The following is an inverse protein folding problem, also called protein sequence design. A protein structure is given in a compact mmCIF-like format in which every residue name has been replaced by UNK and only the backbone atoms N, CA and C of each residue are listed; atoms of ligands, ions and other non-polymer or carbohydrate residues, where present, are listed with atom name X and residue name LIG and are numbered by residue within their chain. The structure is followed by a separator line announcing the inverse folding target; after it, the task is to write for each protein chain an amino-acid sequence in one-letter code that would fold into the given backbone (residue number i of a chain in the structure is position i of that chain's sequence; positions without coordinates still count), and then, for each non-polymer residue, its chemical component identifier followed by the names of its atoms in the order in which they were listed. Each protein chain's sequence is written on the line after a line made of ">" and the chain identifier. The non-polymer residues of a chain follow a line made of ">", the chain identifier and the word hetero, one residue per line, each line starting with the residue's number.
data_IF_459735249981
#
_entry.id   IF_459735249981
#
_cell.length_a   1.000
_cell.length_b   1.000
_cell.length_c   1.000
_cell.angle_alpha   90.00
_cell.angle_beta   90.00
_cell.angle_gamma   90.00
#
_symmetry.space_group_name_H-M   'P 1'
#
loop_
_entity.id
_entity.type
_entity.pdbx_description
1 polymer ?
#
# COMPACT_ATOMS: atom_id res chain seq x y z
N UNK A 1 -22.00 21.52 11.17
CA UNK A 1 -20.96 21.39 11.07
C UNK A 1 -20.82 22.66 10.00
N UNK A 2 -19.37 22.72 10.17
CA UNK A 2 -19.01 23.97 9.37
C UNK A 2 -18.71 23.83 8.18
N UNK A 3 -19.48 24.50 7.71
CA UNK A 3 -19.55 24.97 5.93
C UNK A 3 -18.13 25.34 5.49
N UNK A 4 -17.15 24.13 5.76
CA UNK A 4 -15.76 24.34 5.11
C UNK A 4 -15.96 24.54 3.52
N UNK A 5 -15.78 25.35 3.26
CA UNK A 5 -15.46 25.98 1.18
C UNK A 5 -14.46 24.69 1.09
N UNK A 6 -15.44 23.98 -0.18
CA UNK A 6 -14.32 22.98 -0.57
C UNK A 6 -13.23 23.43 -1.61
N UNK A 7 -12.75 23.42 -1.51
CA UNK A 7 -11.04 23.94 -1.87
C UNK A 7 -11.08 23.50 -3.73
N UNK A 8 -10.52 24.65 -4.66
CA UNK A 8 -11.13 24.31 -5.84
C UNK A 8 -9.57 23.10 -6.36
N UNK A 9 -9.25 23.20 -5.74
CA UNK A 9 -7.57 21.38 -6.01
C UNK A 9 -8.63 20.45 -6.10
N UNK A 10 -9.85 20.64 -4.73
CA UNK A 10 -10.68 19.30 -4.64
C UNK A 10 -11.17 18.78 -5.71
N UNK A 11 -11.94 20.01 -6.45
CA UNK A 11 -12.66 19.54 -7.65
C UNK A 11 -12.21 19.32 -9.14
N UNK A 12 -10.84 19.52 -8.86
CA UNK A 12 -9.98 19.30 -10.11
C UNK A 12 -8.98 18.37 -9.82
N UNK A 13 -8.67 17.65 -8.71
CA UNK A 13 -8.67 16.03 -8.49
C UNK A 13 -10.23 15.07 -8.28
N UNK A 14 -11.23 15.17 -8.69
CA UNK A 14 -12.18 14.94 -8.90
C UNK A 14 -12.41 14.83 -10.05
N UNK A 15 -12.09 16.07 -10.77
CA UNK A 15 -12.54 15.72 -12.25
C UNK A 15 -11.06 15.12 -12.81
N UNK A 16 -10.07 15.03 -12.39
CA UNK A 16 -8.92 13.90 -12.57
C UNK A 16 -9.34 12.28 -12.74
N UNK A 17 -10.42 12.38 -11.18
CA UNK A 17 -10.74 10.80 -10.70
C UNK A 17 -11.81 10.81 -11.85
N UNK A 18 -12.86 11.64 -12.10
CA UNK A 18 -13.78 10.96 -13.45
C UNK A 18 -13.16 10.75 -14.14
N UNK A 19 -12.43 11.78 -15.35
CA UNK A 19 -11.79 11.59 -16.47
C UNK A 19 -11.54 10.43 -16.67
N UNK A 20 -10.27 9.88 -15.31
CA UNK A 20 -9.81 8.46 -15.91
C UNK A 20 -10.66 7.51 -15.60
N UNK A 21 -11.93 7.29 -15.11
CA UNK A 21 -12.98 6.52 -14.89
C UNK A 21 -13.48 6.24 -15.96
N UNK A 22 -13.95 7.29 -17.28
CA UNK A 22 -14.48 7.26 -17.74
C UNK A 22 -13.49 7.01 -19.50
N UNK A 23 -12.50 7.66 -19.38
CA UNK A 23 -11.83 6.83 -20.13
C UNK A 23 -11.03 5.39 -19.99
N UNK A 24 -11.09 4.76 -19.19
CA UNK A 24 -11.27 3.05 -18.59
C UNK A 24 -12.15 2.63 -19.67
N UNK A 25 -13.19 3.37 -19.41
CA UNK A 25 -14.43 2.53 -19.98
C UNK A 25 -14.52 2.98 -21.20
N UNK A 26 -14.15 3.89 -22.09
CA UNK A 26 -13.84 4.61 -23.46
C UNK A 26 -13.10 4.95 -23.51
N UNK A 27 -11.79 4.22 -24.08
CA UNK A 27 -10.26 4.82 -24.39
C UNK A 27 -10.68 5.91 -25.09
N UNK A 28 -10.23 7.17 -24.97
CA UNK A 28 -10.14 8.56 -25.67
C UNK A 28 -9.02 9.06 -25.42
N UNK A 29 -8.23 9.48 -26.29
CA UNK A 29 -6.78 10.03 -26.31
C UNK A 29 -7.07 11.21 -25.69
N UNK A 30 -8.10 12.19 -26.38
CA UNK A 30 -8.73 13.70 -25.63
C UNK A 30 -9.16 13.42 -24.12
N UNK A 31 -9.72 12.54 -23.63
CA UNK A 31 -9.77 12.35 -22.50
C UNK A 31 -8.65 11.89 -21.68
N UNK A 32 -7.82 10.98 -22.06
CA UNK A 32 -6.30 10.67 -20.83
C UNK A 32 -6.04 11.98 -20.96
N UNK A 33 -5.55 12.74 -21.97
CA UNK A 33 -4.37 13.83 -22.13
C UNK A 33 -5.23 15.13 -20.97
N UNK A 34 -6.30 15.20 -21.16
CA UNK A 34 -7.12 16.07 -20.62
C UNK A 34 -7.08 15.80 -19.32
N UNK A 35 -6.73 14.87 -18.57
CA UNK A 35 -6.83 14.36 -17.12
C UNK A 35 -5.69 14.10 -16.53
N UNK A 36 -4.51 14.11 -17.88
CA UNK A 36 -2.83 14.51 -17.33
C UNK A 36 -2.56 15.47 -17.17
N UNK A 37 -3.15 16.47 -17.77
CA UNK A 37 -3.17 17.59 -18.04
C UNK A 37 -3.52 18.67 -16.66
N UNK A 38 -4.66 17.86 -16.25
CA UNK A 38 -5.15 18.06 -14.59
C UNK A 38 -4.58 17.56 -13.38
N UNK A 39 -3.98 16.32 -13.95
CA UNK A 39 -3.39 15.86 -12.37
C UNK A 39 -1.93 16.99 -12.39
N UNK A 40 -1.01 17.26 -13.42
CA UNK A 40 0.00 17.94 -13.37
C UNK A 40 -0.37 19.46 -13.43
N UNK A 41 -1.61 20.11 -13.49
CA UNK A 41 -1.85 21.02 -12.70
C UNK A 41 -2.47 21.52 -11.00
N UNK A 42 -3.07 20.03 -11.07
CA UNK A 42 -3.06 20.23 -9.37
C UNK A 42 -1.86 19.91 -8.45
N UNK A 43 -0.87 18.84 -8.91
CA UNK A 43 0.63 18.84 -8.36
C UNK A 43 1.15 20.35 -8.34
N UNK A 44 0.94 21.36 -9.54
CA UNK A 44 1.46 22.42 -9.28
C UNK A 44 1.16 23.10 -8.46
N UNK A 45 -0.24 23.06 -8.33
CA UNK A 45 -0.81 24.40 -7.67
C UNK A 45 -0.73 23.91 -6.01
N UNK A 46 -0.17 22.61 -5.73
CA UNK A 46 -0.62 22.10 -4.39
C UNK A 46 1.01 22.01 -4.13
N UNK A 47 2.23 22.30 -4.57
CA UNK A 47 3.40 21.97 -4.37
C UNK A 47 4.09 22.96 -3.34
N UNK A 48 3.10 23.83 -2.97
CA UNK A 48 3.53 24.73 -1.61
C UNK A 48 3.46 23.81 -0.72
N UNK A 49 2.29 23.22 -0.50
CA UNK A 49 1.87 22.05 0.67
C UNK A 49 2.71 21.02 0.54
N UNK A 50 3.17 20.44 -0.40
CA UNK A 50 3.80 19.21 -0.56
C UNK A 50 5.04 18.78 0.25
N UNK A 51 4.62 18.13 1.20
CA UNK A 51 6.08 17.96 2.40
C UNK A 51 7.21 17.82 1.46
N UNK A 52 8.10 18.58 2.26
CA UNK A 52 9.60 18.60 1.41
C UNK A 52 10.41 17.24 1.15
N UNK A 53 10.17 16.63 2.07
CA UNK A 53 10.80 14.91 1.04
C UNK A 53 10.31 14.50 -0.24
N UNK A 54 9.18 14.89 0.00
CA UNK A 54 8.19 14.32 -1.15
C UNK A 54 8.28 14.91 -2.43
N UNK A 55 8.63 16.43 -2.03
CA UNK A 55 8.60 17.67 -2.96
C UNK A 55 10.35 17.21 -3.68
N UNK A 56 11.43 17.11 -2.98
CA UNK A 56 12.64 16.61 -3.72
C UNK A 56 12.74 15.66 -4.38
N UNK A 57 11.68 14.23 -3.65
CA UNK A 57 11.99 13.46 -4.58
C UNK A 57 11.28 13.31 -5.79
N UNK A 58 9.96 14.04 -5.56
CA UNK A 58 9.06 14.07 -6.90
C UNK A 58 10.22 15.16 -8.14
N UNK A 59 10.92 16.31 -7.55
CA UNK A 59 12.34 17.36 -8.49
C UNK A 59 12.65 15.96 -8.99
N UNK A 60 13.37 15.63 -8.13
CA UNK A 60 14.92 14.57 -8.51
C UNK A 60 14.53 13.74 -9.86
N UNK A 61 13.44 12.80 -9.58
CA UNK A 61 12.96 11.90 -10.65
C UNK A 61 12.21 12.91 -11.64
N UNK A 62 11.67 13.38 -11.73
CA UNK A 62 11.15 14.38 -13.13
C UNK A 62 12.42 15.15 -13.46
N UNK A 63 13.05 15.85 -12.83
CA UNK A 63 14.25 16.44 -13.99
C UNK A 63 15.41 15.08 -14.49
N UNK A 64 15.44 13.91 -13.54
CA UNK A 64 16.26 12.77 -14.15
C UNK A 64 15.44 11.80 -15.41
N UNK A 65 13.96 11.84 -15.03
CA UNK A 65 13.34 11.54 -16.16
C UNK A 65 13.28 12.08 -17.31
N UNK A 66 13.09 13.52 -17.05
CA UNK A 66 12.62 14.35 -18.07
C UNK A 66 14.36 14.94 -19.18
N UNK A 67 15.27 14.57 -18.33
CA UNK A 67 17.16 14.82 -18.92
C UNK A 67 17.36 13.39 -19.73
N UNK A 68 16.79 12.74 -19.44
CA UNK A 68 16.81 10.95 -20.04
C UNK A 68 16.36 11.22 -21.17
N UNK A 69 14.98 11.62 -21.47
CA UNK A 69 14.11 11.91 -22.56
C UNK A 69 14.53 12.87 -23.49
N UNK A 70 15.03 14.17 -22.82
CA UNK A 70 15.55 14.77 -23.51
C UNK A 70 16.69 14.68 -24.37
N UNK A 71 18.08 13.85 -23.58
CA UNK A 71 19.44 13.17 -24.31
C UNK A 71 18.90 12.40 -25.84
N UNK A 72 17.70 12.18 -25.86
CA UNK A 72 17.03 11.46 -27.14
C UNK A 72 16.62 11.89 -28.20
N UNK A 73 15.70 12.37 -28.00
CA UNK A 73 15.08 13.43 -28.95
C UNK A 73 14.72 15.07 -28.47
N UNK A 74 15.30 15.48 -27.62
CA UNK A 74 15.29 17.00 -27.12
C UNK A 74 13.86 17.51 -26.32
N UNK A 75 13.61 18.38 -26.98
CA UNK A 75 12.77 19.20 -26.15
C UNK A 75 11.13 18.48 -26.67
N UNK A 76 11.14 18.05 -27.73
CA UNK A 76 9.93 17.11 -28.02
C UNK A 76 9.85 15.68 -27.74
N UNK A 77 10.74 15.00 -26.96
CA UNK A 77 11.08 13.85 -26.47
C UNK A 77 10.38 14.29 -25.12
N UNK A 78 11.29 14.96 -24.43
CA UNK A 78 10.68 15.77 -22.82
C UNK A 78 9.05 15.90 -22.67
N UNK A 79 8.59 16.28 -23.57
CA UNK A 79 6.79 16.75 -23.30
C UNK A 79 6.23 15.71 -24.20
N UNK A 80 6.43 14.70 -24.41
CA UNK A 80 6.22 13.15 -24.86
C UNK A 80 6.04 12.72 -23.88
N UNK A 81 6.99 12.33 -23.16
CA UNK A 81 7.41 11.76 -22.01
C UNK A 81 7.05 12.29 -20.74
N UNK A 82 6.77 13.06 -20.54
CA UNK A 82 6.15 14.06 -19.52
C UNK A 82 4.61 14.02 -19.39
N UNK A 83 3.98 13.69 -20.77
CA UNK A 83 2.19 13.65 -20.94
C UNK A 83 2.16 11.95 -20.49
N UNK A 84 3.15 11.32 -21.23
CA UNK A 84 2.37 9.54 -21.19
C UNK A 84 3.10 9.52 -19.83
N UNK A 85 4.10 9.89 -18.89
CA UNK A 85 4.35 9.57 -17.98
C UNK A 85 2.70 10.26 -16.87
N UNK A 86 2.34 11.14 -17.08
CA UNK A 86 0.94 11.62 -16.23
C UNK A 86 0.11 11.22 -16.19
N UNK A 87 -0.41 10.41 -17.74
CA UNK A 87 -1.18 9.38 -18.20
C UNK A 87 -1.22 8.02 -17.34
N UNK A 88 0.07 7.39 -17.37
CA UNK A 88 0.54 6.16 -16.28
C UNK A 88 0.03 6.76 -15.11
N UNK A 89 0.23 7.74 -14.61
CA UNK A 89 -0.25 7.95 -13.13
C UNK A 89 -1.49 7.87 -12.90
N UNK A 90 -2.51 8.37 -13.65
CA UNK A 90 -3.76 8.84 -13.26
C UNK A 90 -4.77 7.64 -12.64
N UNK A 91 -4.66 5.92 -12.63
CA UNK A 91 -5.04 4.88 -12.30
C UNK A 91 -4.97 4.99 -10.60
N UNK A 92 -3.68 5.30 -10.31
CA UNK A 92 -3.43 5.77 -9.06
C UNK A 92 -3.74 6.46 -8.02
N UNK A 93 -4.68 7.61 -8.82
CA UNK A 93 -5.38 8.87 -8.09
C UNK A 93 -7.04 8.47 -7.97
N UNK A 94 -7.62 7.42 -8.96
CA UNK A 94 -8.62 6.21 -9.23
C UNK A 94 -8.23 5.88 -7.47
N UNK A 95 -7.28 4.90 -7.70
CA UNK A 95 -6.69 4.38 -6.34
C UNK A 95 -6.85 4.86 -4.86
N UNK A 96 -6.43 6.41 -4.91
CA UNK A 96 -6.16 6.60 -3.41
C UNK A 96 -7.67 7.18 -3.18
N UNK A 97 -8.04 7.74 -3.83
CA UNK A 97 -9.80 8.12 -3.73
C UNK A 97 -10.77 7.13 -3.43
N UNK A 98 -10.33 5.85 -3.82
CA UNK A 98 -11.28 5.26 -3.93
C UNK A 98 -11.27 4.39 -2.37
N UNK A 99 -10.00 3.81 -2.00
CA UNK A 99 -9.62 3.38 -0.50
C UNK A 99 -9.76 4.87 0.41
N UNK A 100 -10.15 6.00 0.20
CA UNK A 100 -11.24 6.64 1.15
C UNK A 100 -12.01 6.98 1.62
N UNK A 101 -13.04 6.79 0.30
CA UNK A 101 -13.92 6.38 0.31
C UNK A 101 -14.71 4.92 1.11
N UNK A 102 -13.69 4.06 1.53
CA UNK A 102 -13.98 3.00 2.16
C UNK A 102 -13.99 3.35 3.74
N UNK A 103 -13.15 4.17 3.90
CA UNK A 103 -12.34 4.49 5.09
C UNK A 103 -13.87 5.05 6.14
N UNK A 104 -14.69 5.85 5.42
CA UNK A 104 -15.47 6.63 5.86
C UNK A 104 -16.52 5.94 6.83
N UNK A 105 -17.19 4.92 5.69
CA UNK A 105 -18.11 3.84 7.02
C UNK A 105 -17.48 2.96 7.51
N UNK A 106 -16.10 2.77 7.59
CA UNK A 106 -15.77 1.50 8.03
C UNK A 106 -15.11 1.94 9.39
N UNK A 107 -14.74 3.30 9.59
CA UNK A 107 -13.80 4.14 10.72
C UNK A 107 -15.39 4.07 11.83
N UNK A 108 -16.86 4.26 11.03
CA UNK A 108 -17.55 4.41 12.06
C UNK A 108 -18.75 3.03 12.36
N UNK A 109 -18.24 1.89 11.85
CA UNK A 109 -18.79 0.56 11.85
C UNK A 109 -18.08 0.04 13.12
N UNK A 110 -19.10 -0.48 13.95
CA UNK A 110 -19.48 -1.25 14.91
C UNK A 110 -18.37 -2.41 15.10
N UNK A 111 -18.47 -3.48 13.71
CA UNK A 111 -17.80 -4.46 13.83
C UNK A 111 -16.68 -4.44 13.82
N UNK A 112 -15.78 -3.62 13.17
CA UNK A 112 -14.39 -3.15 13.11
C UNK A 112 -14.27 -2.87 14.79
N UNK A 113 -15.03 -1.92 15.30
CA UNK A 113 -14.58 -1.49 16.89
C UNK A 113 -14.54 -2.96 17.58
N UNK A 114 -15.58 -3.33 17.64
CA UNK A 114 -15.72 -4.67 18.44
C UNK A 114 -14.74 -5.49 18.37
N UNK A 115 -14.35 -5.77 17.13
CA UNK A 115 -13.07 -6.94 16.57
C UNK A 115 -11.72 -6.14 17.37
N UNK A 116 -11.36 -5.06 16.92
CA UNK A 116 -10.16 -4.35 17.50
C UNK A 116 -10.36 -4.53 19.23
N UNK A 117 -11.68 -4.37 19.89
CA UNK A 117 -11.28 -4.02 21.42
C UNK A 117 -11.14 -5.91 21.90
N UNK A 118 -11.89 -6.90 21.57
CA UNK A 118 -11.68 -8.42 21.27
C UNK A 118 -9.87 -8.60 21.63
N UNK A 119 -9.55 -8.19 20.22
CA UNK A 119 -8.03 -8.53 19.56
C UNK A 119 -7.06 -7.83 21.00
N UNK A 120 -7.58 -6.31 21.39
CA UNK A 120 -6.70 -5.73 22.53
C UNK A 120 -6.82 -6.67 23.64
N UNK A 121 -7.88 -7.35 23.51
CA UNK A 121 -8.25 -7.87 25.11
C UNK A 121 -7.40 -9.56 25.64
N UNK A 122 -7.03 -9.88 24.50
CA UNK A 122 -6.68 -11.20 24.89
C UNK A 122 -5.54 -11.76 25.64
N UNK A 123 -5.49 -12.34 26.36
CA UNK A 123 -4.74 -13.05 26.87
C UNK A 123 -3.02 -12.72 26.68
N UNK A 124 -2.05 -12.38 27.58
CA UNK A 124 -0.73 -12.24 26.78
C UNK A 124 -0.27 -13.29 26.19
N UNK A 125 -0.92 -14.31 26.46
CA UNK A 125 0.08 -15.72 25.19
C UNK A 125 -0.16 -15.96 24.05
N UNK A 126 -1.51 -15.18 23.63
CA UNK A 126 -2.39 -15.20 22.09
C UNK A 126 -2.30 -13.63 21.47
N UNK A 127 -2.06 -12.60 22.81
CA UNK A 127 -2.71 -10.95 22.50
C UNK A 127 -1.61 -10.28 21.46
N UNK A 128 0.08 -10.94 21.38
CA UNK A 128 0.66 -10.78 20.11
C UNK A 128 0.02 -11.36 18.45
N UNK A 129 -0.05 -12.64 18.52
CA UNK A 129 -0.58 -12.96 17.63
C UNK A 129 -1.70 -12.47 16.98
N UNK A 130 -2.55 -12.54 17.90
CA UNK A 130 -3.96 -11.90 17.34
C UNK A 130 -4.06 -10.07 17.18
N UNK A 131 -2.66 -9.42 17.69
CA UNK A 131 -2.57 -7.95 16.85
C UNK A 131 -2.07 -8.12 15.71
N UNK A 132 -1.07 -9.54 15.31
CA UNK A 132 -0.53 -9.60 14.38
C UNK A 132 -1.76 -9.87 13.23
N UNK A 133 -2.54 -10.47 13.32
CA UNK A 133 -3.43 -10.99 12.38
C UNK A 133 -4.49 -9.73 12.77
N UNK A 134 -4.78 -9.31 13.33
CA UNK A 134 -5.69 -8.25 13.11
C UNK A 134 -5.01 -6.58 12.42
N UNK A 135 -3.78 -7.21 12.82
CA UNK A 135 -3.15 -5.76 11.73
C UNK A 135 -3.24 -6.30 10.36
N UNK A 136 -2.89 -7.31 10.07
CA UNK A 136 -2.88 -8.22 8.76
C UNK A 136 -4.20 -8.11 7.84
N UNK A 137 -5.30 -8.89 8.66
CA UNK A 137 -6.64 -8.26 7.99
C UNK A 137 -7.35 -7.39 8.07
N UNK A 138 -7.83 -6.75 8.85
CA UNK A 138 -8.03 -5.46 8.87
C UNK A 138 -7.11 -4.11 8.05
N UNK A 139 -5.65 -4.39 8.45
CA UNK A 139 -5.01 -3.99 7.23
C UNK A 139 -5.37 -4.00 5.90
N UNK A 140 -5.67 -5.33 5.70
CA UNK A 140 -5.84 -5.62 3.77
C UNK A 140 -7.24 -4.77 3.41
N UNK A 141 -7.89 -5.04 4.22
CA UNK A 141 -9.62 -4.22 3.74
C UNK A 141 -9.36 -2.16 4.20
N UNK A 142 -8.67 -2.23 5.13
CA UNK A 142 -8.43 -0.06 5.64
C UNK A 142 -7.20 0.03 5.27
N UNK A 143 -6.16 -0.67 4.89
CA UNK A 143 -5.34 0.18 4.72
C UNK A 143 -4.60 0.57 5.98
N UNK A 144 -4.12 1.82 6.09
CA UNK A 144 -3.41 2.61 6.95
C UNK A 144 -4.69 2.76 8.41
N UNK A 145 -5.56 2.75 7.73
CA UNK A 145 -6.92 3.61 8.86
C UNK A 145 -6.82 2.07 9.87
N UNK A 146 -7.01 0.90 9.19
CA UNK A 146 -7.18 -0.43 9.88
C UNK A 146 -5.77 -0.96 11.00
N UNK A 147 -4.62 -0.18 10.04
CA UNK A 147 -3.33 -0.02 11.40
C UNK A 147 -4.02 1.08 12.55
N UNK A 148 -4.12 2.10 12.01
CA UNK A 148 -4.54 3.25 13.04
C UNK A 148 -5.87 2.89 14.36
N UNK A 149 -6.92 2.23 13.56
CA UNK A 149 -7.69 1.44 14.56
C UNK A 149 -7.22 0.81 15.55
N UNK A 150 -6.62 -0.20 15.26
CA UNK A 150 -5.94 -1.30 15.91
C UNK A 150 -5.07 -0.69 17.53
N UNK A 151 -4.40 -0.36 16.46
CA UNK A 151 -2.74 0.66 17.07
C UNK A 151 -3.42 1.76 18.55
N UNK A 152 -4.40 2.49 18.21
CA UNK A 152 -5.74 3.72 18.99
C UNK A 152 -6.30 2.94 20.06
N UNK A 153 -6.44 1.23 19.83
CA UNK A 153 -7.08 0.69 20.87
C UNK A 153 -6.16 0.07 21.75
N UNK A 154 -4.85 0.50 21.81
CA UNK A 154 -4.26 0.03 22.72
C UNK A 154 -3.72 1.15 23.82
N UNK A 155 -4.00 0.66 24.95
CA UNK A 155 -4.27 1.81 26.62
C UNK A 155 -2.79 2.53 26.90
N UNK A 156 -2.66 3.89 26.08
CA UNK A 156 -1.70 4.60 26.63
C UNK A 156 -0.80 4.41 28.13
N UNK A 157 -1.44 3.71 29.03
CA UNK A 157 -0.74 3.83 30.23
C UNK A 157 0.23 2.55 30.37
N UNK A 158 -0.53 1.43 29.33
CA UNK A 158 0.36 0.41 28.90
C UNK A 158 2.43 0.29 29.63
N UNK A 159 2.66 -0.25 29.93
CA UNK A 159 4.09 -0.08 30.21
C UNK A 159 4.79 0.15 28.81
N UNK A 160 6.12 0.97 28.77
CA UNK A 160 6.34 1.27 27.72
C UNK A 160 6.99 0.46 26.63
N UNK A 161 7.31 -0.93 27.32
CA UNK A 161 7.93 -2.14 26.26
C UNK A 161 6.90 -3.11 26.00
N UNK A 162 5.92 -2.97 26.61
CA UNK A 162 4.13 -3.96 26.52
C UNK A 162 3.84 -2.88 25.03
N UNK A 163 3.91 -1.80 25.57
CA UNK A 163 3.00 -0.91 24.59
C UNK A 163 3.79 -1.29 22.81
N UNK A 164 5.25 -1.01 23.21
CA UNK A 164 5.95 -0.72 22.34
C UNK A 164 5.96 -2.47 21.02
N UNK A 165 6.14 -3.81 22.14
CA UNK A 165 6.05 -4.82 21.59
C UNK A 165 4.72 -5.07 21.06
N UNK A 166 3.11 -4.58 21.46
CA UNK A 166 1.73 -5.05 20.63
C UNK A 166 2.14 -4.12 19.49
N UNK A 167 2.26 -2.87 19.48
CA UNK A 167 2.25 -2.17 18.42
C UNK A 167 3.64 -2.64 17.12
N UNK A 168 4.61 -3.44 17.59
CA UNK A 168 5.18 -3.77 16.47
C UNK A 168 4.68 -4.99 15.76
N UNK A 169 3.60 -6.03 16.50
CA UNK A 169 2.65 -7.03 16.42
C UNK A 169 1.55 -6.67 14.97
N UNK A 170 1.11 -5.46 15.62
CA UNK A 170 -0.33 -4.75 14.59
C UNK A 170 1.12 -4.18 12.94
N UNK A 171 1.96 -3.51 13.59
CA UNK A 171 2.70 -2.97 12.43
C UNK A 171 3.26 -4.39 10.68
N UNK A 172 3.51 -5.16 11.77
CA UNK A 172 3.86 -6.45 10.70
C UNK A 172 3.37 -7.10 10.28
N UNK A 173 2.15 -7.31 11.03
CA UNK A 173 0.80 -7.67 10.45
C UNK A 173 0.06 -7.26 9.17
N UNK A 174 0.23 -5.71 9.52
CA UNK A 174 -0.08 -4.77 8.32
C UNK A 174 0.75 -4.82 7.45
N UNK A 175 2.46 -4.93 7.33
CA UNK A 175 2.69 -4.60 6.44
C UNK A 175 3.03 -6.21 5.52
N UNK A 176 2.34 -7.46 6.27
CA UNK A 176 2.12 -8.74 5.60
C UNK A 176 1.15 -8.98 4.50
N UNK A 177 0.02 -7.48 4.40
CA UNK A 177 -1.46 -7.68 4.00
C UNK A 177 -0.83 -7.05 2.64
N UNK A 178 0.43 -6.38 2.68
CA UNK A 178 0.43 -5.89 1.34
C UNK A 178 0.48 -6.67 0.00
N UNK A 179 1.09 -8.37 0.61
CA UNK A 179 1.52 -8.91 -0.24
C UNK A 179 0.58 -9.66 -0.88
N UNK A 180 -0.96 -9.30 -0.81
CA UNK A 180 -1.93 -10.37 -1.74
C UNK A 180 -3.31 -9.18 -1.47
N UNK A 181 -3.32 -8.21 -0.36
CA UNK A 181 -4.51 -7.07 -0.55
C UNK A 181 -4.38 -6.46 -2.02
N UNK A 182 -5.85 -6.67 -3.01
CA UNK A 182 -5.98 -5.62 -3.56
C UNK A 182 -6.39 -4.43 -3.58
N UNK A 183 -6.41 -4.23 -2.30
CA UNK A 183 -7.11 -2.77 -1.52
C UNK A 183 -5.65 -2.32 -1.37
N UNK A 184 -4.83 -2.56 -1.63
CA UNK A 184 -2.92 -1.64 -1.09
C UNK A 184 -2.91 -0.66 -2.22
N UNK A 185 -2.48 0.38 -2.43
CA UNK A 185 -1.50 1.11 -3.06
C UNK A 185 -0.42 0.30 -4.03
N UNK A 186 0.00 -0.69 -3.09
CA UNK A 186 1.05 -1.03 -3.85
C UNK A 186 0.63 -2.49 -4.43
N UNK A 187 0.04 -3.07 -4.42
CA UNK A 187 -0.79 -4.52 -5.07
C UNK A 187 -1.29 -3.68 -6.73
N UNK A 188 -2.02 -2.86 -6.04
CA UNK A 188 -2.44 -1.83 -7.59
C UNK A 188 -1.25 -1.56 -8.64
N UNK A 189 -0.05 -0.81 -7.87
CA UNK A 189 0.94 -0.59 -9.19
C UNK A 189 1.28 -1.87 -9.40
N UNK A 190 1.77 -3.11 -8.51
CA UNK A 190 2.29 -4.23 -8.97
C UNK A 190 1.94 -4.81 -10.23
N UNK A 191 0.39 -4.62 -10.12
CA UNK A 191 -0.45 -5.24 -10.93
C UNK A 191 -0.61 -4.74 -12.50
N UNK A 192 -0.76 -3.38 -12.27
CA UNK A 192 0.17 -1.94 -13.25
C UNK A 192 0.93 -2.13 -14.48
N UNK A 193 1.82 -2.63 -13.69
CA UNK A 193 3.97 -2.59 -14.11
C UNK A 193 3.72 -3.89 -14.27
N UNK A 194 3.42 -5.02 -13.77
CA UNK A 194 3.41 -6.24 -14.18
C UNK A 194 1.94 -7.05 -14.71
N UNK A 195 1.90 -6.86 -15.97
CA UNK A 195 0.47 -7.12 -16.76
C UNK A 195 0.23 -8.82 -16.83
N UNK A 196 1.00 -9.07 -17.10
CA UNK A 196 1.02 -10.58 -16.78
C UNK A 196 0.20 -11.41 -16.22
N UNK A 197 -0.05 -11.12 -15.21
CA UNK A 197 0.21 -11.49 -13.62
C UNK A 197 -1.33 -10.97 -13.14
N UNK A 198 -2.13 -12.32 -13.35
CA UNK A 198 -3.32 -11.53 -12.72
C UNK A 198 -3.76 -11.48 -11.33
N UNK A 199 -4.18 -10.69 -10.40
CA UNK A 199 -4.58 -11.29 -8.46
C UNK A 199 -4.91 -11.88 -8.16
N UNK A 200 -5.99 -13.28 -8.53
CA UNK A 200 -6.03 -14.65 -8.73
C UNK A 200 -4.63 -15.36 -8.59
N UNK A 201 -3.84 -15.55 -9.35
CA UNK A 201 -2.30 -15.98 -9.20
C UNK A 201 -1.72 -15.57 -8.14
N UNK A 202 -1.65 -14.38 -7.70
CA UNK A 202 -0.31 -13.52 -7.12
C UNK A 202 -1.15 -13.88 -5.21
N UNK A 203 -2.42 -13.73 -5.26
CA UNK A 203 -3.01 -13.48 -4.56
C UNK A 203 -3.10 -14.71 -2.86
N UNK A 204 -3.05 -15.71 -3.85
CA UNK A 204 -2.57 -17.26 -2.72
C UNK A 204 -1.29 -17.11 -2.08
N UNK A 205 -0.47 -16.93 -3.37
CA UNK A 205 1.24 -17.07 -2.88
C UNK A 205 1.07 -15.83 -1.49
N UNK A 206 0.82 -14.67 -2.18
CA UNK A 206 0.74 -13.67 -1.40
C UNK A 206 0.59 -13.75 0.21
N UNK A 207 -0.62 -14.09 0.19
CA UNK A 207 -1.35 -14.60 1.31
C UNK A 207 -0.50 -15.54 2.31
N UNK A 208 -0.13 -16.70 1.59
CA UNK A 208 0.81 -17.69 2.39
C UNK A 208 2.18 -17.16 2.61
N UNK A 209 2.82 -16.20 1.91
CA UNK A 209 4.08 -15.33 1.93
C UNK A 209 3.44 -14.72 3.20
N UNK A 210 2.36 -13.75 3.30
CA UNK A 210 2.20 -12.82 4.05
C UNK A 210 1.58 -13.16 5.77
N UNK A 211 0.99 -13.89 5.81
CA UNK A 211 0.68 -14.99 6.81
C UNK A 211 2.45 -16.20 7.16
N UNK A 212 3.18 -16.55 6.53
CA UNK A 212 3.67 -16.64 7.19
C UNK A 212 5.06 -15.97 7.83
N UNK A 213 5.17 -14.70 7.39
CA UNK A 213 5.73 -13.55 8.34
C UNK A 213 5.37 -13.12 9.37
N UNK A 214 3.71 -12.85 9.39
CA UNK A 214 3.28 -12.96 10.74
C UNK A 214 3.76 -14.10 11.89
N UNK A 215 3.94 -15.31 11.05
CA UNK A 215 3.86 -16.39 12.33
C UNK A 215 5.44 -16.42 12.38
N UNK A 216 6.75 -16.06 11.21
CA UNK A 216 7.55 -15.35 11.84
C UNK A 216 8.14 -14.15 12.71
N UNK A 217 7.38 -13.34 12.40
CA UNK A 217 6.68 -12.00 13.51
C UNK A 217 6.53 -12.71 14.94
N UNK A 218 5.76 -13.46 15.23
CA UNK A 218 5.00 -14.56 16.24
C UNK A 218 6.21 -15.11 16.83
N UNK A 219 6.98 -15.91 16.09
CA UNK A 219 7.87 -17.10 16.13
C UNK A 219 9.16 -15.76 17.30
N UNK A 220 9.67 -14.85 16.71
CA UNK A 220 10.74 -14.08 17.13
C UNK A 220 10.20 -13.30 17.98
N UNK A 221 8.77 -12.84 18.36
CA UNK A 221 8.63 -12.40 19.43
C UNK A 221 8.76 -13.13 20.73
N UNK A 222 8.37 -14.69 20.47
CA UNK A 222 8.01 -15.55 21.17
C UNK A 222 9.81 -16.10 21.99
N UNK A 223 10.83 -16.46 21.13
CA UNK A 223 12.39 -16.44 21.30
C UNK A 223 12.74 -14.98 21.91
N UNK A 224 12.33 -13.97 21.84
CA UNK A 224 13.21 -12.48 22.22
C UNK A 224 11.89 -12.39 23.41
N UNK A 225 11.20 -12.66 24.09
CA UNK A 225 10.34 -12.25 24.95
C UNK A 225 10.61 -12.52 26.10
N UNK A 226 10.91 -11.49 27.35
CA UNK A 226 11.47 -11.38 28.56
C UNK A 226 10.76 -12.77 28.97
N UNK A 227 11.10 -12.29 30.80
CA UNK A 227 10.41 -13.28 31.71
C UNK A 227 8.62 -12.82 31.73
N UNK A 228 7.73 -13.65 31.49
CA UNK A 228 6.32 -13.36 32.22
C UNK A 228 6.19 -12.69 32.93
N UNK A 229 5.94 -11.47 32.93
CA UNK A 229 5.23 -10.95 34.06
C UNK A 229 4.06 -11.68 34.40
N UNK A 230 3.91 -12.51 35.92
CA UNK A 230 2.58 -12.53 36.30
C UNK A 230 1.45 -11.55 36.46
N UNK A 231 2.10 -10.22 36.88
CA UNK A 231 1.01 -9.23 37.13
C UNK A 231 0.66 -8.60 35.66
N UNK A 232 0.76 -9.01 34.89
CA UNK A 232 0.60 -8.33 33.18
C UNK A 232 -1.27 -8.29 33.17
N UNK A 233 -1.58 -7.11 33.45
CA UNK A 233 -2.54 -6.27 32.78
C UNK A 233 -3.61 -7.12 32.17
N UNK A 234 -4.57 -8.21 33.02
CA UNK A 234 -5.42 -9.11 32.20
C UNK A 234 -6.27 -7.85 32.20
N UNK A 235 -6.29 -7.86 30.36
CA UNK A 235 -8.01 -6.62 30.23
C UNK A 235 -9.42 -7.69 30.86
N UNK A 236 -9.99 -6.71 30.98
CA UNK A 236 -11.44 -7.31 31.48
C UNK A 236 -12.04 -8.09 30.50
N UNK A 237 -12.47 -9.37 29.91
CA UNK A 237 -13.08 -9.62 29.09
C UNK A 237 -14.12 -8.96 28.49
N UNK A 238 -14.20 -8.32 27.51
CA UNK A 238 -15.16 -7.69 26.79
C UNK A 238 -16.56 -8.37 26.66
N UNK A 239 -17.59 -7.36 26.87
CA UNK A 239 -18.83 -7.92 26.60
C UNK A 239 -19.06 -8.50 25.14
N UNK A 240 -19.76 -9.21 24.84
CA UNK A 240 -20.37 -9.60 23.25
C UNK A 240 -20.12 -11.24 23.05
N UNK A 241 -20.58 -10.71 21.53
CA UNK A 241 -20.08 -12.41 20.70
C UNK A 241 -18.83 -12.10 19.83
N UNK A 242 -17.83 -12.24 19.97
CA UNK A 242 -17.05 -12.35 19.03
C UNK A 242 -17.04 -12.66 17.40
N UNK A 243 -18.21 -13.50 17.55
CA UNK A 243 -18.66 -14.09 15.83
C UNK A 243 -19.10 -13.08 15.67
N UNK A 244 -19.70 -11.94 16.26
CA UNK A 244 -20.25 -11.13 14.96
C UNK A 244 -19.77 -10.29 14.55
N UNK A 245 -18.74 -9.79 14.83
CA UNK A 245 -17.44 -8.53 14.60
C UNK A 245 -16.69 -9.01 13.23
N UNK A 246 -16.12 -10.23 13.59
CA UNK A 246 -15.74 -11.39 12.57
C UNK A 246 -16.43 -11.49 11.53
N UNK A 247 -17.81 -11.85 11.57
CA UNK A 247 -18.61 -12.06 10.54
C UNK A 247 -19.16 -10.85 9.73
N UNK A 248 -18.98 -9.42 10.43
CA UNK A 248 -19.42 -8.68 9.72
C UNK A 248 -18.11 -7.93 8.98
N UNK A 249 -16.76 -8.09 9.40
CA UNK A 249 -15.72 -7.97 9.00
C UNK A 249 -15.46 -8.54 7.61
N UNK A 250 -15.61 -9.71 7.52
CA UNK A 250 -15.46 -10.85 6.80
C UNK A 250 -16.61 -10.85 5.48
N UNK A 251 -17.76 -10.57 5.92
CA UNK A 251 -19.05 -10.27 4.79
C UNK A 251 -18.74 -8.66 3.78
N UNK A 252 -18.04 -7.63 4.91
CA UNK A 252 -17.57 -6.93 3.77
C UNK A 252 -16.16 -6.91 3.13
N UNK A 253 -15.53 -7.51 3.50
CA UNK A 253 -14.13 -7.62 3.07
C UNK A 253 -14.52 -8.45 1.56
N UNK A 254 -15.63 -9.88 1.73
CA UNK A 254 -15.71 -11.12 0.56
C UNK A 254 -16.62 -10.40 -0.46
N UNK A 255 -17.63 -9.13 0.15
CA UNK A 255 -18.61 -8.50 -1.13
C UNK A 255 -17.25 -7.18 -2.07
N UNK A 256 -16.62 -6.75 -1.18
CA UNK A 256 -15.58 -6.26 -1.82
C UNK A 256 -15.09 -6.42 -2.74
N UNK A 257 -14.12 -8.03 -2.18
CA UNK A 257 -13.29 -8.81 -3.65
C UNK A 257 -13.75 -9.08 -4.40
N UNK A 258 -15.29 -9.43 -4.08
CA UNK A 258 -15.83 -10.13 -5.15
C UNK A 258 -16.77 -9.37 -5.91
N UNK A 259 -16.92 -8.06 -5.52
CA UNK A 259 -17.35 -6.78 -6.45
C UNK A 259 -16.21 -6.95 -7.40
N UNK A 260 -15.15 -6.62 -6.75
CA UNK A 260 -14.13 -5.81 -7.41
C UNK A 260 -13.28 -6.92 -8.56
N UNK A 261 -13.10 -8.03 -8.63
CA UNK A 261 -12.79 -9.23 -8.96
C UNK A 261 -13.68 -9.62 -10.02
N UNK A 262 -14.82 -10.10 -9.59
CA UNK A 262 -15.95 -9.88 -10.67
C UNK A 262 -16.09 -8.41 -11.96
N UNK A 263 -16.06 -7.21 -11.45
CA UNK A 263 -15.84 -6.79 -12.21
C UNK A 263 -14.60 -6.78 -13.36
N UNK A 264 -13.30 -7.25 -12.48
CA UNK A 264 -12.02 -6.39 -13.36
C UNK A 264 -11.92 -7.93 -14.18
N UNK A 265 -11.90 -9.11 -13.91
CA UNK A 265 -12.22 -11.02 -14.63
C UNK A 265 -13.09 -10.36 -15.79
N UNK A 266 -14.77 -9.79 -15.37
CA UNK A 266 -15.76 -9.59 -16.21
C UNK A 266 -15.90 -8.47 -17.25
N UNK A 267 -14.99 -7.71 -17.00
CA UNK A 267 -15.08 -6.59 -18.07
C UNK A 267 -13.97 -6.04 -18.54
N UNK A 268 -12.61 -6.83 -18.70
CA UNK A 268 -11.18 -7.02 -18.53
C UNK A 268 -10.68 -5.70 -18.04
N UNK A 269 -11.56 -4.83 -16.76
CA UNK A 269 -11.30 -3.91 -16.01
C UNK A 269 -9.76 -4.13 -15.05
N UNK A 270 -9.02 -3.21 -15.11
CA UNK A 270 -7.55 -3.16 -13.99
C UNK A 270 -8.56 -3.20 -12.78
N UNK A 271 -7.67 -4.09 -11.77
CA UNK A 271 -8.36 -4.35 -10.42
C UNK A 271 -8.67 -2.64 -9.95
N UNK A 272 -7.52 -1.73 -10.24
CA UNK A 272 -7.54 -0.57 -9.65
C UNK A 272 -8.74 0.20 -10.18
N UNK A 273 -8.76 0.31 -11.48
CA UNK A 273 -9.76 1.40 -11.84
C UNK A 273 -11.53 0.44 -11.63
N UNK A 274 -11.81 -1.10 -11.73
CA UNK A 274 -12.50 -1.60 -10.99
C UNK A 274 -12.93 -1.22 -9.61
N UNK A 275 -12.00 -1.00 -8.70
CA UNK A 275 -11.83 -0.46 -7.59
C UNK A 275 -12.61 0.81 -7.08
N UNK A 276 -12.04 1.65 -8.48
CA UNK A 276 -11.79 3.24 -8.34
C UNK A 276 -14.49 3.07 -8.71
N UNK A 277 -14.39 1.74 -9.88
CA UNK A 277 -15.83 1.93 -9.27
C UNK A 277 -16.54 1.63 -8.73
N UNK A 278 -16.11 0.31 -8.01
CA UNK A 278 -17.21 0.17 -6.56
C UNK A 278 -16.77 0.44 -5.35
N UNK A 279 -15.89 1.10 -5.12
CA UNK A 279 -15.55 1.28 -3.56
C UNK A 279 -16.16 2.46 -3.36
N UNK A 280 -16.75 3.44 -3.96
CA UNK A 280 -17.63 5.18 -3.56
C UNK A 280 -19.13 4.10 -3.29
N UNK A 281 -19.40 3.07 -4.58
CA UNK A 281 -21.11 2.98 -4.61
C UNK A 281 -21.26 2.00 -3.07
N UNK A 282 -19.83 1.00 -3.03
CA UNK A 282 -20.43 0.44 -1.81
C UNK A 282 -20.10 1.15 -0.60
N UNK A 283 -19.54 2.22 -0.26
CA UNK A 283 -19.33 2.84 0.94
C UNK A 283 -20.26 3.89 0.68
N UNK A 284 -21.24 4.56 -0.08
CA UNK A 284 -22.69 5.21 -0.01
C UNK A 284 -24.01 4.40 0.45
N UNK A 285 -23.63 2.96 -0.24
CA UNK A 285 -24.68 1.59 0.74
C UNK A 285 -24.34 1.54 2.00
N UNK A 286 -23.36 1.13 1.96
CA UNK A 286 -22.82 0.55 3.73
C UNK A 286 -22.94 2.00 4.29
N UNK A 287 -22.41 3.23 4.38
CA UNK A 287 -22.65 4.23 5.21
C UNK A 287 -24.76 4.55 5.32
N UNK A 288 -25.09 4.19 4.41
CA UNK A 288 -27.14 4.34 4.51
C UNK A 288 -27.07 3.05 4.88
N UNK A 289 -26.75 2.10 5.49
CA UNK A 289 -27.43 0.75 6.22
C UNK A 289 -26.81 0.64 7.60
N UNK A 290 -25.55 1.60 7.61
CA UNK A 290 -25.44 1.47 9.34
C UNK A 290 -25.99 2.99 9.91
N UNK A 291 -26.61 3.97 9.07
CA UNK A 291 -27.72 4.94 9.58
C UNK A 291 -29.35 4.12 9.77
N UNK A 292 -29.36 3.49 8.40
CA UNK A 292 -30.86 2.75 8.53
C UNK A 292 -30.64 1.87 9.77
N UNK A 293 -29.63 1.30 10.19
CA UNK A 293 -29.76 0.32 11.21
C UNK A 293 -29.54 0.73 12.68
N UNK A 294 -29.37 2.15 12.87
CA UNK A 294 -29.24 2.76 13.76
C UNK A 294 -28.05 2.74 14.66
N UNK A 295 -26.92 1.87 13.75
CA UNK A 295 -25.74 1.23 14.25
C UNK A 295 -24.66 2.39 14.65
N UNK A 296 -24.25 3.51 13.48
CA UNK A 296 -24.19 4.29 13.59
C UNK A 296 -23.98 5.46 12.33
N UNK A 297 -23.80 6.53 12.86
CA UNK A 297 -24.15 7.91 11.36
C UNK A 297 -22.79 8.41 11.38
N UNK A 298 -22.21 7.86 10.26
CA UNK A 298 -21.15 8.30 9.85
C UNK A 298 -21.51 9.41 8.76
N UNK A 299 -20.17 10.38 8.59
CA UNK A 299 -20.12 11.42 8.06
C UNK A 299 -20.24 11.05 6.44
N UNK A 300 -21.54 12.30 5.39
CA UNK A 300 -21.44 11.66 4.33
C UNK A 300 -20.29 11.40 3.63
N UNK A 301 -20.17 10.28 2.80
CA UNK A 301 -19.21 10.37 2.54
C UNK A 301 -18.58 10.67 0.95
N UNK A 302 -19.34 11.32 0.34
CA UNK A 302 -18.55 11.88 -1.10
C UNK A 302 -18.01 13.17 -0.35
N UNK A 303 -19.26 14.51 0.35
CA UNK A 303 -18.33 15.48 1.03
C UNK A 303 -17.45 14.96 1.57
N UNK A 304 -17.46 14.12 2.39
CA UNK A 304 -16.39 13.56 3.33
C UNK A 304 -14.94 13.84 2.47
N UNK A 305 -15.30 12.56 1.55
CA UNK A 305 -14.02 12.37 0.97
C UNK A 305 -13.70 13.15 -0.32
N UNK A 306 -14.38 14.58 -0.95
CA UNK A 306 -13.65 15.22 -1.86
C UNK A 306 -12.98 16.35 -0.88
N UNK A 307 -13.53 16.69 -0.19
CA UNK A 307 -12.99 17.93 1.13
C UNK A 307 -11.57 17.36 1.63
N UNK A 308 -11.33 15.99 1.80
CA UNK A 308 -10.08 15.45 1.80
C UNK A 308 -8.97 15.14 0.63
N UNK A 309 -9.36 15.41 -1.15
CA UNK A 309 -8.73 15.28 -1.83
C UNK A 309 -7.35 15.99 -2.00
N UNK A 310 -7.67 17.15 -1.55
CA UNK A 310 -6.22 17.87 -1.21
C UNK A 310 -5.34 17.35 -0.76
N UNK A 311 -5.65 16.59 0.02
CA UNK A 311 -4.63 15.35 0.91
C UNK A 311 -3.91 14.37 0.43
N UNK A 312 -4.36 14.52 -0.73
CA UNK A 312 -3.80 13.29 -1.41
C UNK A 312 -2.25 13.88 -2.02
N UNK A 313 -1.81 15.42 -1.99
CA UNK A 313 -0.49 15.67 -3.04
C UNK A 313 0.32 15.22 -3.04
N UNK A 314 1.00 14.78 -2.00
CA UNK A 314 2.33 14.08 -1.12
C UNK A 314 2.21 12.67 -2.38
N UNK A 315 1.04 12.26 -2.70
CA UNK A 315 1.00 10.67 -3.51
C UNK A 315 0.71 11.04 -4.65
N UNK A 316 -0.05 12.33 -5.13
CA UNK A 316 0.01 12.81 -6.49
C UNK A 316 1.50 13.02 -6.79
N UNK A 317 2.12 13.56 -5.99
CA UNK A 317 3.24 14.40 -7.00
C UNK A 317 4.56 12.95 -7.05
N UNK A 318 4.66 12.34 -6.33
CA UNK A 318 5.66 11.25 -6.12
C UNK A 318 5.15 10.30 -6.88
N UNK A 319 4.22 9.86 -7.33
CA UNK A 319 3.55 8.88 -8.82
C UNK A 319 3.58 9.72 -9.74
N UNK A 320 3.23 11.04 -10.19
CA UNK A 320 3.40 11.55 -11.28
C UNK A 320 5.63 11.64 -11.65
N UNK A 321 5.90 11.94 -10.69
CA UNK A 321 7.34 11.66 -10.84
C UNK A 321 7.88 10.47 -11.32
N UNK A 322 7.77 9.77 -10.31
CA UNK A 322 8.11 8.13 -10.57
C UNK A 322 7.70 7.42 -12.19
N UNK A 323 6.23 7.83 -12.61
CA UNK A 323 5.98 7.44 -14.03
C UNK A 323 6.94 8.56 -14.89
N UNK A 324 6.97 9.29 -14.71
CA UNK A 324 7.87 10.39 -15.59
C UNK A 324 9.06 10.11 -15.87
N UNK A 325 9.61 9.62 -14.69
CA UNK A 325 11.11 9.07 -14.62
C UNK A 325 10.99 7.65 -14.79
N UNK A 326 10.34 6.87 -14.83
CA UNK A 326 10.39 5.24 -15.53
C UNK A 326 10.22 5.50 -17.34
N UNK A 327 9.52 6.56 -17.72
CA UNK A 327 8.92 6.51 -19.02
C UNK A 327 10.18 6.96 -19.84
N UNK A 328 10.75 8.69 -19.56
CA UNK A 328 12.05 8.75 -20.05
C UNK A 328 13.06 7.91 -19.54
N UNK A 329 13.33 7.11 -18.71
CA UNK A 329 14.58 5.98 -18.42
C UNK A 329 14.59 4.76 -19.60
N UNK A 330 12.95 4.68 -19.58
CA UNK A 330 13.17 3.37 -20.18
C UNK A 330 13.31 3.33 -21.78
N UNK A 331 13.42 4.51 -22.21
CA UNK A 331 14.19 4.95 -24.08
C UNK A 331 15.28 5.23 -23.46
N UNK A 332 16.14 5.50 -22.03
CA UNK A 332 17.39 5.75 -22.35
C UNK A 332 17.86 4.34 -22.10
N UNK A 333 17.51 3.38 -21.45
CA UNK A 333 18.02 1.90 -21.01
C UNK A 333 17.94 0.52 -21.85
N UNK A 334 19.13 0.35 -22.12
CA UNK A 334 18.95 -1.56 -22.45
C UNK A 334 18.60 -1.99 -21.91
N UNK A 335 17.38 -2.61 -21.08
CA UNK A 335 17.50 -3.66 -20.35
C UNK A 335 18.91 -4.82 -20.22
N UNK A 336 19.05 -5.44 -21.38
CA UNK A 336 19.65 -6.24 -21.29
C UNK A 336 21.31 -5.83 -20.83
N UNK A 337 21.79 -4.68 -21.07
CA UNK A 337 22.95 -4.20 -20.76
C UNK A 337 22.80 -4.12 -19.36
N UNK A 338 21.78 -4.26 -18.99
CA UNK A 338 22.13 -3.79 -17.24
C UNK A 338 21.33 -4.64 -16.64
N UNK A 339 20.96 -6.06 -17.02
CA UNK A 339 20.69 -7.29 -16.90
C UNK A 339 22.21 -7.89 -16.96
N UNK A 340 22.86 -7.51 -17.88
CA UNK A 340 24.48 -8.19 -17.70
C UNK A 340 25.46 -7.07 -16.72
N UNK A 341 25.18 -6.44 -16.13
CA UNK A 341 25.82 -5.68 -15.69
C UNK A 341 25.64 -5.77 -13.89
N UNK A 342 24.35 -6.69 -13.80
CA UNK A 342 24.03 -6.87 -12.22
C UNK A 342 24.55 -8.05 -12.41
N UNK A 343 24.98 -8.85 -13.49
CA UNK A 343 25.84 -10.78 -13.08
C UNK A 343 24.77 -11.68 -12.65
N UNK A 344 23.41 -11.40 -12.41
CA UNK A 344 22.89 -12.08 -11.35
C UNK A 344 22.01 -13.81 -11.76
N UNK A 345 22.18 -13.33 -13.47
CA UNK A 345 21.76 -14.54 -14.12
C UNK A 345 22.51 -16.08 -13.63
N UNK A 346 23.53 -16.23 -13.60
CA UNK A 346 23.99 -17.37 -13.14
C UNK A 346 23.68 -18.02 -11.59
N UNK A 347 23.09 -16.55 -10.58
CA UNK A 347 22.61 -17.38 -9.21
C UNK A 347 21.75 -18.37 -8.79
N UNK A 348 21.76 -19.01 -8.00
CA UNK A 348 20.66 -19.75 -8.02
C UNK A 348 19.39 -18.68 -7.69
N UNK A 349 18.04 -19.13 -8.04
CA UNK A 349 16.61 -18.42 -8.28
C UNK A 349 16.24 -17.73 -6.76
N UNK A 350 16.44 -18.92 -5.83
CA UNK A 350 16.07 -18.79 -4.40
C UNK A 350 16.98 -17.71 -3.73
N UNK A 351 18.36 -17.82 -4.33
CA UNK A 351 19.11 -17.11 -3.56
C UNK A 351 19.78 -15.37 -4.19
N UNK A 352 19.36 -15.29 -5.54
CA UNK A 352 18.87 -14.07 -6.21
C UNK A 352 17.40 -13.42 -5.89
N UNK A 353 16.62 -14.04 -5.77
CA UNK A 353 15.35 -13.68 -5.50
C UNK A 353 15.09 -13.00 -3.58
N UNK A 354 16.18 -13.97 -2.73
CA UNK A 354 16.38 -13.59 -1.50
C UNK A 354 17.72 -12.11 -1.32
N UNK A 355 18.59 -11.82 -2.41
CA UNK A 355 19.49 -10.74 -2.60
C UNK A 355 18.09 -9.51 -2.66
N UNK A 356 17.67 -10.12 -4.22
CA UNK A 356 16.96 -8.73 -4.43
C UNK A 356 15.89 -8.24 -3.41
N UNK A 357 15.25 -9.15 -2.84
CA UNK A 357 13.75 -8.64 -1.91
C UNK A 357 15.11 -7.99 -0.37
N UNK A 358 15.85 -8.05 0.40
CA UNK A 358 17.16 -7.58 0.88
C UNK A 358 17.49 -6.44 0.48
N UNK A 359 18.12 -6.30 -0.86
CA UNK A 359 18.27 -5.15 -1.37
C UNK A 359 17.04 -4.05 -1.41
N UNK A 360 16.00 -4.76 -2.12
CA UNK A 360 15.10 -3.58 -2.56
C UNK A 360 14.43 -3.30 -1.27
N UNK A 361 14.37 -3.75 0.32
CA UNK A 361 13.89 -3.53 1.42
C UNK A 361 15.01 -2.44 1.64
N UNK A 362 16.33 -2.79 2.15
CA UNK A 362 17.29 -1.77 1.80
C UNK A 362 16.81 -0.19 1.75
N UNK A 363 17.03 -0.35 0.38
CA UNK A 363 16.55 0.92 -0.30
C UNK A 363 15.33 1.64 0.13
N UNK A 364 14.44 0.73 0.09
CA UNK A 364 13.60 1.16 0.94
C UNK A 364 13.23 1.70 2.34
N UNK A 365 14.11 1.24 2.78
CA UNK A 365 14.69 1.65 4.51
C UNK A 365 15.32 3.26 4.05
N UNK A 366 16.25 3.16 3.17
CA UNK A 366 16.98 4.73 2.88
C UNK A 366 16.05 5.54 2.77
N UNK A 367 14.71 5.35 2.98
CA UNK A 367 13.64 5.94 1.77
C UNK A 367 13.50 5.99 0.49
N UNK A 368 14.09 5.82 -0.37
CA UNK A 368 13.67 5.52 -1.98
C UNK A 368 11.98 4.73 -1.54
N UNK A 369 11.36 5.40 -1.72
CA UNK A 369 9.30 4.85 -1.74
C UNK A 369 9.56 3.28 -2.57
N UNK A 370 8.82 2.70 -2.17
CA UNK A 370 8.53 1.24 -2.91
C UNK A 370 8.18 1.44 -4.24
N UNK A 371 7.29 2.28 -4.63
CA UNK A 371 6.99 2.90 -5.89
C UNK A 371 7.85 3.07 -7.08
N UNK A 372 8.94 3.53 -7.00
CA UNK A 372 9.97 3.86 -7.58
C UNK A 372 10.50 2.58 -7.69
N UNK A 373 10.99 1.77 -6.94
CA UNK A 373 11.63 0.55 -7.30
C UNK A 373 10.44 -0.03 -8.06
N UNK A 374 9.22 -0.25 -7.81
CA UNK A 374 7.96 -0.92 -8.56
C UNK A 374 8.14 -0.76 -9.88
N UNK A 375 7.93 0.53 -10.43
CA UNK A 375 7.70 1.16 -11.45
C UNK A 375 9.23 1.01 -12.29
N UNK A 376 10.47 1.08 -11.74
CA UNK A 376 11.64 0.78 -12.10
C UNK A 376 12.05 -0.64 -12.76
N UNK A 377 11.56 -1.60 -12.23
CA UNK A 377 11.59 -3.09 -11.89
C UNK A 377 10.51 -3.47 -13.11
N UNK A 378 9.43 -2.92 -12.98
CA UNK A 378 8.68 -3.28 -14.26
C UNK A 378 8.24 -2.58 -15.51
N UNK A 379 8.35 -1.21 -15.52
CA UNK A 379 8.51 -0.65 -16.89
C UNK A 379 9.92 -0.46 -17.44
N UNK A 380 11.19 -0.38 -16.27
CA UNK A 380 12.67 -0.39 -17.17
C UNK A 380 13.02 -1.74 -17.50
N UNK A 381 13.59 -2.44 -16.21
CA UNK A 381 14.07 -3.58 -15.66
C UNK A 381 13.02 -5.50 -16.85
N UNK A 382 11.79 -4.90 -16.51
CA UNK A 382 11.16 -6.11 -16.64
C UNK A 382 11.42 -7.51 -16.46
N UNK A 383 10.94 -8.63 -16.41
CA UNK A 383 11.10 -9.80 -15.33
C UNK A 383 12.35 -10.69 -15.68
N UNK A 384 12.70 -10.47 -17.34
CA UNK A 384 13.36 -11.02 -17.85
C UNK A 384 14.63 -10.37 -17.16
N UNK A 385 15.31 -9.40 -17.55
CA UNK A 385 16.44 -9.20 -16.68
C UNK A 385 16.67 -9.24 -15.15
N UNK A 386 15.76 -10.03 -14.61
CA UNK A 386 16.02 -10.40 -13.38
C UNK A 386 16.12 -12.12 -13.18
N UNK A 387 15.89 -12.76 -14.75
CA UNK A 387 16.41 -14.15 -14.74
C UNK A 387 14.59 -14.37 -14.08
N UNK A 388 13.67 -14.48 -13.87
CA UNK A 388 12.81 -14.17 -12.92
C UNK A 388 11.32 -14.83 -13.57
N UNK A 389 10.28 -15.14 -13.70
CA UNK A 389 8.67 -15.42 -13.82
C UNK A 389 8.23 -14.49 -14.04
N UNK A 390 7.43 -13.78 -14.17
CA UNK A 390 6.49 -12.66 -13.83
C UNK A 390 6.06 -12.62 -12.37
N UNK A 391 4.86 -13.62 -12.54
CA UNK A 391 4.67 -13.85 -11.03
C UNK A 391 5.60 -14.07 -9.58
N UNK A 392 7.17 -14.31 -9.53
CA UNK A 392 8.03 -14.30 -9.17
C UNK A 392 8.35 -12.80 -8.72
N UNK A 393 8.31 -11.99 -9.77
CA UNK A 393 8.69 -10.30 -9.92
C UNK A 393 7.88 -9.57 -8.97
N UNK A 394 6.39 -10.00 -9.28
CA UNK A 394 5.42 -9.32 -8.36
C UNK A 394 5.47 -9.59 -7.56
N UNK A 395 5.70 -11.11 -6.89
CA UNK A 395 5.46 -11.15 -5.34
C UNK A 395 6.59 -10.51 -4.45
N UNK A 396 7.75 -10.50 -5.08
CA UNK A 396 8.74 -10.12 -4.88
C UNK A 396 9.20 -8.46 -4.44
N UNK A 397 8.40 -7.64 -5.48
CA UNK A 397 7.78 -5.78 -5.12
C UNK A 397 6.83 -5.81 -4.19
N UNK A 398 5.94 -7.02 -3.80
CA UNK A 398 5.19 -7.15 -2.82
C UNK A 398 5.74 -7.07 -1.35
N UNK A 399 6.86 -8.54 -1.13
CA UNK A 399 7.32 -8.22 0.10
C UNK A 399 8.81 -6.97 -0.02
N UNK A 400 9.57 -6.22 -0.85
CA UNK A 400 9.67 -5.05 -0.76
C UNK A 400 8.95 -4.02 -0.47
N UNK A 401 7.80 -3.93 -1.08
CA UNK A 401 6.79 -2.73 -0.66
C UNK A 401 6.59 -3.00 0.88
N UNK A 402 6.27 -4.19 1.14
CA UNK A 402 6.02 -4.12 2.71
C UNK A 402 6.89 -4.05 3.62
N UNK A 403 7.96 -5.06 3.67
CA UNK A 403 8.87 -4.85 4.59
C UNK A 403 9.94 -3.55 4.20
N UNK A 404 9.80 -2.70 2.67
CA UNK A 404 10.93 -1.56 2.69
C UNK A 404 9.97 -0.15 3.60
N UNK A 405 8.57 -0.37 3.12
CA UNK A 405 7.67 0.60 3.54
C UNK A 405 7.68 0.83 5.57
N UNK A 406 8.01 -0.89 5.86
CA UNK A 406 7.42 -1.09 7.11
C UNK A 406 9.46 -0.37 8.04
N UNK A 407 10.28 -0.19 7.57
CA UNK A 407 11.86 0.16 7.85
C UNK A 407 11.93 1.38 7.10
N UNK A 408 11.43 2.17 6.76
CA UNK A 408 11.57 3.09 5.96
C UNK A 408 11.34 4.57 7.17
N UNK A 409 11.79 5.43 7.29
CA UNK A 409 11.48 6.46 8.91
C UNK A 409 10.33 7.84 7.68
N UNK A 410 10.34 7.64 6.28
CA UNK A 410 9.46 8.00 5.90
C UNK A 410 8.18 7.66 5.52
N UNK A 411 7.61 6.66 6.00
CA UNK A 411 6.82 5.65 5.79
C UNK A 411 5.70 6.68 6.53
N UNK A 412 4.07 6.31 6.14
CA UNK A 412 3.08 6.71 7.00
C UNK A 412 3.27 5.77 8.28
N UNK A 413 3.37 4.77 8.21
CA UNK A 413 3.50 4.11 8.93
C UNK A 413 4.76 4.10 10.08
N UNK A 414 5.79 4.67 9.87
CA UNK A 414 6.74 4.48 10.43
C UNK A 414 6.57 5.67 11.46
N UNK A 415 6.40 6.69 10.58
CA UNK A 415 5.91 8.28 11.19
C UNK A 415 4.64 7.78 12.73
N UNK A 416 3.56 6.97 12.02
CA UNK A 416 2.54 7.40 12.84
C UNK A 416 2.94 6.61 14.04
N UNK A 417 3.69 5.30 13.95
CA UNK A 417 4.21 4.74 15.52
C UNK A 417 4.86 5.49 16.59
N UNK A 418 6.17 6.15 15.25
CA UNK A 418 6.73 7.00 16.05
C UNK A 418 5.90 8.31 17.18
N UNK A 419 4.94 8.46 16.30
CA UNK A 419 4.31 9.86 17.25
C UNK A 419 3.12 8.93 18.31
N UNK A 420 2.67 7.93 17.74
CA UNK A 420 1.95 7.43 18.89
C UNK A 420 3.03 7.11 20.06
N UNK A 421 4.13 6.41 20.08
CA UNK A 421 4.94 6.09 20.97
C UNK A 421 5.95 7.24 21.65
N UNK A 422 6.02 8.27 20.70
CA UNK A 422 6.70 9.73 21.31
C UNK A 422 8.22 9.04 21.23
N UNK A 423 8.72 8.34 20.18
CA UNK A 423 10.18 8.07 19.99
C UNK A 423 10.38 8.72 18.55
N UNK A 424 12.09 8.66 18.59
CA UNK A 424 12.45 9.03 17.01
C UNK A 424 12.17 8.26 16.01
N UNK A 425 11.70 8.53 14.68
CA UNK A 425 11.49 7.68 13.45
C UNK A 425 12.61 7.11 12.85
N UNK A 426 13.50 7.48 13.42
CA UNK A 426 14.99 6.57 12.90
C UNK A 426 15.09 5.17 13.66
N UNK A 427 14.44 5.35 14.92
CA UNK A 427 14.77 4.72 16.08
C UNK A 427 13.40 3.53 15.77
N UNK A 428 12.10 3.43 15.39
CA UNK A 428 11.42 2.73 15.05
C UNK A 428 11.60 2.23 13.37
N UNK A 429 12.00 2.66 12.81
CA UNK A 429 12.90 2.09 11.69
C UNK A 429 13.81 1.55 11.65
N UNK A 430 15.13 2.03 11.92
CA UNK A 430 16.42 0.83 11.77
C UNK A 430 16.80 0.05 13.18
N UNK A 431 15.83 1.01 14.54
CA UNK A 431 16.36 -0.11 15.46
C UNK A 431 15.24 -1.46 15.62
N UNK A 432 14.05 -1.08 15.66
CA UNK A 432 13.34 -1.82 15.74
C UNK A 432 12.12 -2.67 14.66
N UNK A 433 12.82 -2.14 13.56
CA UNK A 433 12.07 -2.86 12.56
C UNK A 433 13.08 -3.69 11.45
N UNK A 434 14.18 -3.01 11.45
CA UNK A 434 15.40 -3.71 10.73
C UNK A 434 15.54 -5.05 10.43
N UNK A 435 16.44 -5.38 12.33
CA UNK A 435 16.34 -6.66 12.56
C UNK A 435 15.20 -8.14 12.46
N UNK A 436 13.73 -7.48 11.73
CA UNK A 436 12.61 -8.32 11.55
C UNK A 436 13.00 -7.83 9.99
N UNK A 437 12.94 -6.65 9.44
CA UNK A 437 12.43 -6.44 7.67
C UNK A 437 13.22 -7.08 6.74
N UNK A 438 14.82 -7.23 7.00
CA UNK A 438 16.06 -7.68 6.67
C UNK A 438 15.89 -9.41 6.59
N UNK A 439 16.12 -10.00 7.40
CA UNK A 439 15.64 -11.90 7.47
C UNK A 439 14.65 -11.64 7.03
N UNK A 440 13.58 -11.37 7.38
CA UNK A 440 11.91 -11.71 6.66
C UNK A 440 12.05 -11.16 4.93
N UNK A 441 12.72 -10.22 4.71
CA UNK A 441 12.44 -9.93 3.13
C UNK A 441 13.52 -11.24 2.44
N UNK A 442 14.30 -11.76 2.97
CA UNK A 442 15.41 -12.87 2.82
C UNK A 442 14.71 -13.78 2.64
N UNK A 443 14.08 -14.37 3.50
CA UNK A 443 12.95 -15.74 3.55
C UNK A 443 11.80 -15.70 2.60
N UNK A 444 11.16 -14.53 2.80
CA UNK A 444 10.61 -14.31 1.44
C UNK A 444 10.62 -14.67 0.37
N UNK A 445 11.71 -13.87 -0.35
CA UNK A 445 12.42 -13.99 -1.31
C UNK A 445 12.85 -15.16 -1.71
N UNK A 446 12.89 -15.99 -0.97
CA UNK A 446 14.02 -17.42 -1.10
C UNK A 446 12.22 -18.17 -1.06
N UNK A 447 11.21 -17.79 -0.43
CA UNK A 447 9.90 -18.26 -0.49
C UNK A 447 9.05 -18.43 -1.92
N UNK A 448 9.57 -17.07 -2.28
CA UNK A 448 9.11 -16.57 -3.59
C UNK A 448 9.71 -17.44 -4.78
N UNK A 449 11.33 -17.49 -4.54
CA UNK A 449 11.20 -18.50 -5.47
C UNK A 449 10.72 -19.79 -5.62
N UNK A 450 10.65 -20.72 -4.80
CA UNK A 450 10.12 -21.77 -4.39
C UNK A 450 8.60 -21.99 -5.01
N UNK A 451 7.80 -20.83 -4.74
CA UNK A 451 6.34 -20.92 -5.23
C UNK A 451 6.47 -20.20 -6.75
N UNK A 452 7.58 -20.17 -7.19
CA UNK A 452 7.48 -19.49 -8.36
C UNK A 452 7.87 -20.84 -9.24
N UNK A 453 9.26 -21.76 -8.47
CA UNK A 453 9.36 -22.83 -9.66
C UNK A 453 8.14 -23.69 -9.23
N UNK A 454 6.91 -23.65 -8.48
CA UNK A 454 6.23 -24.84 -8.15
C UNK A 454 4.82 -24.26 -8.77
N UNK A 455 4.66 -22.86 -9.28
CA UNK A 455 3.44 -22.45 -10.78
C UNK A 455 3.57 -21.77 -11.54
N UNK A 456 5.16 -22.17 -12.08
CA UNK A 456 5.86 -21.84 -13.66
C UNK A 456 6.93 -23.08 -13.44
#
# INVERSE_FOLDING_TARGET
>A
MLNRRIAPTAWLYLAVYLLTLVDALRPTPVVAGIAAVGLMTFVILQAPAIRMPQRIAAAVLITAGLAAAWSRDGSAGALADLMSGAERALPFMVLFAAVMCLQVPALASPSFRQLGERVVAQPPGRRFLMLAFAGHYLGAVLNLAGLQLVASLLDPDMRPRLRRRLTLAVVRGFSGAVMWSPFFVGMGVILTVVPDVSWLQLAPAGLAIGSGLVGLAWALDRTTRGPRDPRGDRPAPPEGKLGRGILGVLTIFATLTASVVALSEGAGLSIVISLGLIAPTLSIVWAALLRRTGAAEPAPVLSSVVTHLPGLRNEAALFLAATVFAVGVSHAVQPDAVAGSLGLADWPSALRAAVLAVTGTFLGGLGIHPVVLAILVGDVLGPAALGLSPLAVALLLAVIWGMGTQMSPFSATVMHVSRMLDVSVFRVAWLWNAPYCLPAAALAGTAVAGVAALLG
#
